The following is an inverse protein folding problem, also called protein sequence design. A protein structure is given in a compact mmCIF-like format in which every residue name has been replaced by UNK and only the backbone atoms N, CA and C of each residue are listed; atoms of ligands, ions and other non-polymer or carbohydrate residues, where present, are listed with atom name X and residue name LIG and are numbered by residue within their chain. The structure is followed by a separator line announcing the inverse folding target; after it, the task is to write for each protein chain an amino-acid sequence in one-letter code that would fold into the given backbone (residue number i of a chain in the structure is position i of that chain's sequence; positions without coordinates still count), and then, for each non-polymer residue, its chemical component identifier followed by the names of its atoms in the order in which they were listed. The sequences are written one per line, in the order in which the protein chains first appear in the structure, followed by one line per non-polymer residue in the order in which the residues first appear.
data_IF_425000137030
#
_entry.id   IF_425000137030
#
_cell.length_a   1.000
_cell.length_b   1.000
_cell.length_c   1.000
_cell.angle_alpha   90.00
_cell.angle_beta   90.00
_cell.angle_gamma   90.00
#
_symmetry.space_group_name_H-M   'P 1'
#
loop_
_entity.id
_entity.type
_entity.pdbx_description
1 polymer ?
#
# COMPACT_ATOMS: atom_id res chain seq x y z
N UNK A 1 -39.22 20.53 -15.82
CA UNK A 1 -37.62 20.63 -16.75
C UNK A 1 -36.95 19.96 -15.71
N UNK A 2 -36.34 19.00 -16.75
CA UNK A 2 -35.35 17.84 -15.98
C UNK A 2 -34.09 17.75 -16.61
N UNK A 3 -32.93 18.72 -15.33
CA UNK A 3 -31.85 18.75 -16.11
C UNK A 3 -30.92 17.37 -15.81
N UNK A 4 -29.93 16.76 -16.49
CA UNK A 4 -29.74 15.33 -16.25
C UNK A 4 -28.12 15.61 -16.64
N UNK A 5 -27.72 16.39 -17.59
CA UNK A 5 -26.34 16.49 -17.84
C UNK A 5 -25.48 17.33 -16.61
N UNK A 6 -24.13 16.67 -16.46
CA UNK A 6 -23.15 17.63 -15.10
C UNK A 6 -23.06 19.30 -15.96
N UNK A 7 -23.12 19.93 -15.35
CA UNK A 7 -22.90 21.53 -15.52
C UNK A 7 -23.25 21.97 -14.68
N UNK A 8 -23.01 23.45 -14.96
CA UNK A 8 -23.69 24.80 -14.20
C UNK A 8 -25.07 25.59 -14.82
N UNK A 9 -26.18 25.86 -14.03
CA UNK A 9 -27.65 26.24 -15.03
C UNK A 9 -28.11 27.22 -14.40
N UNK A 10 -28.34 28.50 -15.02
CA UNK A 10 -29.28 29.17 -14.63
C UNK A 10 -30.39 29.58 -14.87
N UNK A 11 -31.81 28.98 -14.33
CA UNK A 11 -33.15 29.16 -14.19
C UNK A 11 -33.39 30.72 -13.94
N UNK A 12 -33.93 30.86 -14.35
CA UNK A 12 -34.99 32.26 -14.07
C UNK A 12 -36.66 31.76 -14.42
N UNK A 13 -37.09 32.43 -13.67
CA UNK A 13 -38.42 32.73 -13.21
C UNK A 13 -39.58 33.86 -12.85
N UNK A 14 -40.33 34.32 -12.99
CA UNK A 14 -41.68 35.16 -12.42
C UNK A 14 -42.88 34.48 -12.20
N UNK A 15 -43.14 35.56 -11.56
CA UNK A 15 -44.26 34.65 -10.81
C UNK A 15 -45.65 35.83 -12.30
N UNK A 16 -46.90 35.11 -12.32
CA UNK A 16 -48.20 35.90 -12.89
C UNK A 16 -48.88 35.51 -12.19
N UNK A 17 -49.63 36.46 -11.78
CA UNK A 17 -51.23 37.19 -11.24
C UNK A 17 -52.09 36.20 -12.51
N UNK A 18 -52.76 35.09 -12.27
CA UNK A 18 -53.81 34.74 -13.57
C UNK A 18 -54.89 35.45 -13.34
N UNK A 19 -55.39 35.88 -12.65
CA UNK A 19 -56.72 37.05 -12.52
C UNK A 19 -55.99 38.49 -13.45
N UNK A 20 -55.34 39.20 -12.75
CA UNK A 20 -54.86 40.53 -12.91
C UNK A 20 -53.72 40.49 -14.68
N UNK A 21 -52.84 39.66 -14.47
CA UNK A 21 -51.81 39.32 -15.61
C UNK A 21 -50.78 39.92 -15.14
N UNK A 22 -51.06 40.72 -13.75
CA UNK A 22 -49.53 41.32 -13.33
C UNK A 22 -48.44 39.96 -13.62
N UNK A 23 -47.19 40.51 -13.72
CA UNK A 23 -45.81 39.78 -13.55
C UNK A 23 -44.77 40.06 -12.74
N UNK A 24 -44.24 39.21 -11.55
CA UNK A 24 -43.20 40.16 -10.60
C UNK A 24 -42.07 40.30 -11.63
N UNK A 25 -41.23 40.75 -11.02
CA UNK A 25 -39.88 41.43 -11.36
C UNK A 25 -38.61 39.58 -11.68
N UNK A 26 -38.74 39.20 -12.37
CA UNK A 26 -37.30 38.39 -12.75
C UNK A 26 -36.75 37.78 -11.42
N UNK A 27 -37.02 36.54 -11.12
CA UNK A 27 -36.18 35.60 -10.64
C UNK A 27 -35.38 34.94 -11.18
N UNK A 28 -33.66 34.54 -10.33
CA UNK A 28 -33.00 33.82 -11.17
C UNK A 28 -32.20 32.70 -9.97
N UNK A 29 -32.10 31.31 -10.14
CA UNK A 29 -31.40 30.41 -9.29
C UNK A 29 -30.30 29.69 -9.82
N UNK A 30 -28.97 29.74 -9.34
CA UNK A 30 -28.03 28.78 -9.93
C UNK A 30 -28.05 27.22 -9.46
N UNK A 31 -28.37 26.42 -10.42
CA UNK A 31 -28.27 24.93 -10.37
C UNK A 31 -26.56 24.37 -10.25
N UNK A 32 -25.89 23.92 -9.89
CA UNK A 32 -24.95 23.02 -10.44
C UNK A 32 -25.11 21.55 -9.94
N UNK A 33 -24.94 20.82 -11.14
CA UNK A 33 -25.11 19.37 -11.08
C UNK A 33 -24.14 18.72 -11.38
N UNK A 34 -23.56 18.05 -10.45
CA UNK A 34 -22.00 17.37 -9.81
C UNK A 34 -22.22 16.07 -9.84
N UNK A 35 -21.77 14.55 -11.21
CA UNK A 35 -21.87 13.35 -11.20
C UNK A 35 -20.42 12.87 -10.93
N UNK A 36 -19.45 13.50 -11.11
CA UNK A 36 -17.91 13.41 -10.82
C UNK A 36 -17.44 13.13 -9.61
N UNK A 37 -17.26 11.78 -9.47
CA UNK A 37 -16.57 11.43 -8.08
C UNK A 37 -15.23 12.12 -7.52
N UNK A 38 -14.68 12.16 -6.59
CA UNK A 38 -13.81 12.22 -6.10
C UNK A 38 -12.25 11.25 -6.84
N UNK A 39 -11.10 11.74 -6.98
CA UNK A 39 -10.32 10.94 -7.06
C UNK A 39 -8.88 10.29 -6.40
N UNK A 40 -9.41 9.27 -6.27
CA UNK A 40 -8.15 9.03 -4.98
C UNK A 40 -6.72 8.13 -5.76
N UNK A 41 -5.87 8.26 -5.33
CA UNK A 41 -4.64 7.56 -5.91
C UNK A 41 -3.51 7.58 -4.62
N UNK A 42 -2.54 6.24 -5.49
CA UNK A 42 -1.60 6.32 -3.74
C UNK A 42 -1.54 5.45 -3.51
N UNK A 43 -2.64 3.78 -3.50
CA UNK A 43 -2.95 2.95 -3.64
C UNK A 43 -4.19 2.48 -4.32
N UNK A 44 -3.96 0.91 -4.91
CA UNK A 44 -4.80 -0.21 -5.42
C UNK A 44 -5.90 -0.99 -4.60
N UNK A 45 -6.93 -0.71 -5.46
CA UNK A 45 -7.80 -1.50 -4.53
C UNK A 45 -7.64 -3.09 -4.00
N UNK A 46 -7.88 -3.72 -3.15
CA UNK A 46 -7.41 -5.25 -2.87
C UNK A 46 -6.28 -5.22 -2.88
N UNK A 47 -4.94 -5.03 -3.08
CA UNK A 47 -3.73 -4.91 -2.93
C UNK A 47 -3.15 -4.62 -1.85
N UNK A 48 -2.12 -6.00 -1.47
CA UNK A 48 -1.33 -5.40 0.27
C UNK A 48 0.21 -5.14 -0.19
N UNK A 49 0.35 -4.13 0.62
CA UNK A 49 1.61 -3.15 0.87
C UNK A 49 2.57 -3.75 1.33
N UNK A 50 3.67 -3.54 1.62
CA UNK A 50 4.90 -3.63 3.13
C UNK A 50 5.01 -2.65 3.69
N UNK A 51 5.05 -2.05 4.85
CA UNK A 51 5.21 -0.85 5.33
C UNK A 51 6.03 0.47 5.21
N UNK A 52 7.34 -0.46 5.10
CA UNK A 52 8.17 0.55 4.54
C UNK A 52 8.31 0.88 2.74
N UNK A 53 6.89 0.77 2.33
CA UNK A 53 6.63 1.50 1.02
C UNK A 53 5.95 2.87 1.24
N UNK A 54 6.08 3.27 2.32
CA UNK A 54 5.52 4.37 2.38
C UNK A 54 4.20 5.09 1.65
N UNK A 55 3.49 4.29 1.91
CA UNK A 55 2.11 4.70 1.32
C UNK A 55 1.40 6.15 1.38
N UNK A 56 1.49 7.14 0.47
CA UNK A 56 0.80 8.27 0.81
C UNK A 56 -0.80 8.29 -0.26
N UNK A 57 -1.81 8.51 0.65
CA UNK A 57 -3.16 8.45 -0.33
C UNK A 57 -3.34 9.69 -0.84
N UNK A 58 -3.50 10.13 -1.92
CA UNK A 58 -4.05 11.73 -2.64
C UNK A 58 -5.20 11.19 -2.84
N UNK A 59 -6.26 12.48 -2.02
CA UNK A 59 -7.91 12.76 -3.03
C UNK A 59 -7.37 14.02 -3.69
N UNK A 60 -8.68 14.01 -4.90
CA UNK A 60 -8.58 15.27 -6.16
C UNK A 60 -9.52 15.12 -6.04
N UNK A 61 -10.78 16.54 -5.93
CA UNK A 61 -11.90 17.13 -6.12
C UNK A 61 -11.97 18.40 -6.38
N UNK A 62 -12.70 19.34 -6.95
CA UNK A 62 -12.94 20.54 -6.92
C UNK A 62 -14.15 20.97 -5.70
N UNK A 63 -15.07 19.93 -4.69
CA UNK A 63 -16.04 20.56 -4.21
C UNK A 63 -15.38 19.18 -3.02
N UNK A 64 -14.45 18.90 -2.54
CA UNK A 64 -14.39 17.62 -1.79
C UNK A 64 -14.77 18.67 -0.09
N UNK A 65 -15.52 17.12 0.01
CA UNK A 65 -16.40 17.82 1.17
C UNK A 65 -15.86 17.05 2.54
N UNK A 66 -15.60 15.38 2.38
CA UNK A 66 -15.57 14.43 3.80
C UNK A 66 -13.76 13.45 3.03
N UNK A 67 -13.36 13.28 3.76
CA UNK A 67 -12.59 11.74 3.74
C UNK A 67 -12.45 11.16 4.93
N UNK A 68 -12.96 9.72 5.00
CA UNK A 68 -12.49 8.91 6.11
C UNK A 68 -12.11 7.88 5.74
N UNK A 69 -10.78 7.64 6.73
CA UNK A 69 -10.14 6.51 7.04
C UNK A 69 -10.99 4.97 8.42
N UNK A 70 -10.78 3.51 7.47
CA UNK A 70 -12.12 2.78 8.04
C UNK A 70 -13.12 2.99 8.90
N UNK A 71 -14.35 4.47 7.72
CA UNK A 71 -15.48 5.08 8.77
C UNK A 71 -14.73 6.28 9.63
N UNK A 72 -13.81 6.48 9.95
CA UNK A 72 -13.38 7.68 11.00
C UNK A 72 -13.14 8.77 10.06
N UNK A 73 -13.90 9.75 10.07
CA UNK A 73 -13.49 11.17 9.21
C UNK A 73 -12.19 11.40 9.90
N UNK A 74 -11.39 12.04 8.67
CA UNK A 74 -10.24 12.36 9.03
C UNK A 74 -9.75 13.61 8.59
N UNK A 75 -10.87 13.90 7.60
CA UNK A 75 -11.23 16.12 7.28
C UNK A 75 -12.56 15.47 6.55
N UNK A 76 -12.79 16.92 6.94
CA UNK A 76 -14.41 17.58 6.65
C UNK A 76 -14.09 19.16 5.88
N UNK A 77 -15.14 19.06 5.71
CA UNK A 77 -15.11 20.59 4.90
C UNK A 77 -14.60 21.79 5.67
N UNK A 78 -14.50 22.01 6.71
CA UNK A 78 -13.94 22.57 7.29
C UNK A 78 -12.37 22.79 7.61
N UNK A 79 -11.91 21.04 7.29
CA UNK A 79 -10.62 21.29 7.62
C UNK A 79 -9.98 21.04 5.94
N UNK A 80 -10.75 21.11 5.09
CA UNK A 80 -10.10 20.92 3.66
C UNK A 80 -10.33 22.21 3.26
N UNK A 81 -8.44 22.54 2.58
CA UNK A 81 -8.30 23.86 1.69
C UNK A 81 -9.15 23.56 -0.02
N UNK A 82 -9.43 25.12 -0.21
CA UNK A 82 -9.88 25.49 -1.29
C UNK A 82 -9.07 24.96 -2.51
N UNK A 83 -7.87 24.43 -2.39
CA UNK A 83 -7.01 23.43 -3.55
C UNK A 83 -6.95 22.12 -3.39
N UNK A 84 -8.43 21.80 -3.59
CA UNK A 84 -9.13 20.66 -3.72
C UNK A 84 -8.16 18.93 -3.77
N UNK A 85 -7.36 18.90 -2.88
CA UNK A 85 -6.51 18.22 -3.06
C UNK A 85 -6.05 17.99 -1.45
N UNK A 86 -6.30 16.46 -1.03
CA UNK A 86 -5.96 16.07 0.53
C UNK A 86 -5.02 14.46 0.46
N UNK A 87 -3.89 14.73 1.53
CA UNK A 87 -3.13 14.01 1.68
C UNK A 87 -3.11 13.47 2.97
N UNK A 88 -2.95 12.05 2.74
CA UNK A 88 -2.89 10.74 4.05
C UNK A 88 -1.57 10.19 3.80
N UNK A 89 -1.20 10.04 5.07
CA UNK A 89 -0.04 8.61 4.99
C UNK A 89 -0.28 7.97 5.77
N UNK A 90 -0.16 6.44 5.57
CA UNK A 90 -0.40 5.14 5.99
C UNK A 90 1.13 4.47 6.77
N UNK A 91 1.07 5.32 8.21
CA UNK A 91 2.26 4.77 9.15
C UNK A 91 1.69 3.45 9.96
N UNK A 92 0.69 2.53 9.61
CA UNK A 92 0.59 1.62 10.73
C UNK A 92 0.40 0.65 9.63
N UNK A 93 0.65 -0.91 10.18
CA UNK A 93 0.15 -1.71 9.24
C UNK A 93 -1.25 -2.00 9.70
N UNK A 94 -2.17 -2.60 8.96
CA UNK A 94 -3.74 -2.63 8.43
C UNK A 94 -4.48 -3.26 7.19
N UNK A 95 -5.52 -3.13 7.44
CA UNK A 95 -6.47 -3.27 6.51
C UNK A 95 -7.14 -2.09 6.58
N UNK A 96 -7.12 -1.11 5.62
CA UNK A 96 -7.76 -0.14 5.43
C UNK A 96 -8.88 -0.01 4.38
N UNK A 97 -9.87 0.94 4.97
CA UNK A 97 -11.05 1.52 3.64
C UNK A 97 -10.79 3.22 3.94
N UNK A 98 -10.17 3.62 2.62
CA UNK A 98 -10.66 5.18 2.78
C UNK A 98 -11.35 5.31 1.62
N UNK A 99 -12.31 6.35 2.08
CA UNK A 99 -13.36 7.21 0.53
C UNK A 99 -13.17 8.73 1.27
N UNK A 100 -14.11 9.09 -0.14
CA UNK A 100 -13.77 10.15 -0.33
C UNK A 100 -15.36 10.62 -0.74
N UNK A 101 -15.65 12.12 -0.59
CA UNK A 101 -17.27 12.33 -0.51
C UNK A 101 -16.86 13.91 -1.12
N UNK A 102 -17.70 14.28 -2.28
CA UNK A 102 -17.62 15.75 -2.50
C UNK A 102 -19.38 16.07 -2.39
N UNK A 103 -19.17 17.49 -2.26
CA UNK A 103 -20.38 17.90 -1.83
C UNK A 103 -21.90 17.84 -2.69
N UNK A 104 -21.59 17.11 -3.39
CA UNK A 104 -22.72 16.67 -4.69
C UNK A 104 -23.22 15.14 -3.81
N UNK A 105 -22.85 14.31 -3.24
CA UNK A 105 -22.57 13.39 -2.81
C UNK A 105 -22.20 12.28 -3.23
N UNK A 106 -21.18 12.30 -4.31
CA UNK A 106 -20.41 11.35 -5.38
C UNK A 106 -19.25 10.89 -4.02
N UNK A 107 -19.20 9.44 -4.68
CA UNK A 107 -18.52 8.68 -3.30
C UNK A 107 -17.18 8.32 -4.53
N UNK A 108 -16.03 8.08 -3.85
CA UNK A 108 -15.02 7.38 -4.08
C UNK A 108 -14.56 6.50 -2.92
N UNK A 109 -14.26 5.48 -3.18
CA UNK A 109 -13.50 4.62 -2.32
C UNK A 109 -12.31 3.55 -2.73
N UNK A 110 -11.30 3.25 -2.00
CA UNK A 110 -9.97 2.33 -2.12
C UNK A 110 -10.24 1.30 -0.82
N UNK A 111 -9.98 0.11 -0.85
CA UNK A 111 -9.31 -1.11 -0.23
C UNK A 111 -8.26 -1.55 -0.13
N UNK A 112 -7.18 -1.50 0.57
CA UNK A 112 -6.03 -2.06 0.61
C UNK A 112 -5.57 -3.12 1.88
N UNK A 113 -4.77 -3.35 1.99
CA UNK A 113 -3.79 -3.96 3.14
C UNK A 113 -2.59 -3.51 3.44
N UNK A 114 -1.87 -3.49 4.50
CA UNK A 114 -0.77 -3.45 4.77
C UNK A 114 -0.17 -4.03 5.57
N UNK A 115 0.95 -4.95 5.36
CA UNK A 115 1.64 -5.80 6.25
C UNK A 115 2.74 -5.32 6.66
N UNK A 116 3.02 -5.33 8.37
CA UNK A 116 3.85 -4.62 9.01
C UNK A 116 5.43 -5.29 8.52
N UNK A 117 5.69 -6.23 8.40
CA UNK A 117 6.85 -7.12 8.04
C UNK A 117 6.78 -7.54 6.22
N UNK A 118 8.27 -8.09 6.00
CA UNK A 118 8.13 -8.39 4.28
C UNK A 118 7.19 -9.87 4.78
N UNK A 119 7.28 -10.75 3.72
CA UNK A 119 6.84 -12.47 3.54
C UNK A 119 8.08 -12.60 2.40
N UNK A 120 9.11 -13.07 2.52
CA UNK A 120 10.30 -13.63 1.89
C UNK A 120 10.01 -14.95 1.28
N UNK A 121 10.34 -14.74 -0.33
CA UNK A 121 10.66 -16.48 -0.83
C UNK A 121 11.88 -17.09 -0.21
N UNK A 122 12.04 -18.20 -0.80
CA UNK A 122 13.34 -19.41 -0.43
C UNK A 122 14.41 -18.98 -0.78
N UNK A 123 14.45 -17.53 -1.30
CA UNK A 123 15.70 -17.02 -2.49
C UNK A 123 16.20 -17.68 -3.15
N UNK A 124 16.94 -16.81 -4.27
CA UNK A 124 17.94 -17.82 -5.49
C UNK A 124 19.54 -17.71 -4.85
N UNK A 125 20.06 -18.83 -5.18
CA UNK A 125 21.21 -18.18 -5.01
C UNK A 125 22.32 -17.50 -6.21
N UNK A 126 22.48 -16.03 -6.23
CA UNK A 126 23.09 -15.48 -6.91
C UNK A 126 24.62 -15.80 -7.14
N UNK A 127 25.41 -15.68 -6.25
CA UNK A 127 26.73 -16.60 -6.04
C UNK A 127 27.04 -17.51 -5.30
N UNK A 128 27.80 -18.41 -5.56
CA UNK A 128 27.60 -19.87 -5.02
C UNK A 128 29.06 -19.35 -3.78
N UNK A 129 29.11 -20.18 -2.25
CA UNK A 129 30.16 -19.53 -1.80
C UNK A 129 31.31 -20.54 -1.58
N UNK A 130 32.60 -19.92 -1.88
CA UNK A 130 34.21 -20.80 -1.79
C UNK A 130 34.34 -20.60 -0.62
N UNK A 131 35.65 -21.82 -0.63
CA UNK A 131 36.82 -22.01 0.46
C UNK A 131 37.52 -20.52 0.81
N UNK A 132 37.64 -19.55 -0.36
CA UNK A 132 38.31 -17.77 -0.50
C UNK A 132 37.15 -16.80 -0.65
N UNK A 133 35.83 -17.44 -0.65
CA UNK A 133 34.74 -15.99 -1.14
C UNK A 133 33.58 -16.44 -0.14
N UNK A 134 32.88 -15.52 0.16
CA UNK A 134 31.10 -15.26 0.66
C UNK A 134 30.60 -15.62 -0.85
N UNK A 135 29.50 -16.39 -0.77
CA UNK A 135 28.29 -16.40 -1.73
C UNK A 135 27.10 -15.51 -0.95
N UNK A 136 26.64 -15.27 -2.04
CA UNK A 136 25.21 -14.14 -2.23
C UNK A 136 23.86 -14.77 -2.44
N UNK A 137 22.73 -14.93 -1.62
CA UNK A 137 21.69 -15.44 -1.73
C UNK A 137 20.73 -13.82 -1.66
N UNK A 138 19.94 -14.13 -2.77
CA UNK A 138 18.42 -12.87 -3.10
C UNK A 138 17.24 -13.62 -2.84
N UNK A 139 16.52 -13.09 -1.86
CA UNK A 139 15.53 -12.67 -1.50
C UNK A 139 14.68 -11.93 -2.01
N UNK A 140 13.27 -12.15 -2.36
CA UNK A 140 12.33 -11.33 -3.19
C UNK A 140 10.77 -11.25 -2.03
N UNK A 141 10.35 -10.60 -1.81
CA UNK A 141 9.25 -10.38 -1.19
C UNK A 141 7.98 -10.71 -1.70
N UNK A 142 7.17 -11.82 -1.78
CA UNK A 142 6.17 -12.28 -2.27
C UNK A 142 4.80 -11.34 -2.21
N UNK A 143 4.93 -10.40 -1.81
CA UNK A 143 3.80 -9.63 -1.32
C UNK A 143 4.22 -7.84 -1.91
N UNK A 144 5.10 -7.33 -1.98
CA UNK A 144 5.34 -6.19 -2.34
C UNK A 144 6.54 -6.11 -3.66
N UNK A 145 7.42 -7.21 -3.57
CA UNK A 145 8.82 -7.23 -4.80
C UNK A 145 9.72 -6.68 -4.22
N UNK A 146 9.48 -6.09 -3.16
CA UNK A 146 11.45 -5.93 -2.33
C UNK A 146 12.57 -6.96 -1.88
N UNK A 147 13.07 -6.28 -2.32
CA UNK A 147 14.21 -7.78 -2.21
C UNK A 147 15.57 -7.37 -1.07
N UNK A 148 16.09 -8.05 -0.88
CA UNK A 148 17.01 -8.27 0.21
C UNK A 148 18.51 -9.50 -0.26
N UNK A 149 19.40 -9.02 0.25
CA UNK A 149 20.42 -10.10 -0.20
C UNK A 149 21.05 -10.01 1.30
N UNK A 150 21.54 -11.82 1.24
CA UNK A 150 21.86 -12.34 2.39
C UNK A 150 23.62 -12.79 2.03
N UNK A 151 24.50 -13.22 2.71
CA UNK A 151 25.37 -13.33 2.28
C UNK A 151 25.59 -14.91 2.60
N UNK A 152 26.13 -16.00 2.02
CA UNK A 152 26.55 -17.32 2.43
C UNK A 152 27.85 -17.29 2.84
N UNK A 153 28.19 -18.37 4.44
CA UNK A 153 29.15 -17.99 5.21
C UNK A 153 30.72 -19.02 3.74
N UNK A 154 31.41 -18.69 3.77
CA UNK A 154 32.33 -19.19 2.72
C UNK A 154 32.35 -21.36 3.34
N UNK A 155 32.97 -21.72 3.08
CA UNK A 155 32.71 -22.92 2.77
C UNK A 155 34.28 -23.72 3.40
N UNK A 156 33.93 -23.59 4.75
CA UNK A 156 35.43 -24.19 5.71
C UNK A 156 35.30 -25.66 5.17
N UNK A 157 36.78 -26.23 4.83
CA UNK A 157 37.06 -27.98 4.68
C UNK A 157 36.98 -28.42 5.68
N UNK A 158 36.55 -29.21 5.74
CA UNK A 158 36.88 -30.12 6.95
C UNK A 158 38.37 -30.23 7.89
N UNK A 159 38.68 -30.23 8.61
CA UNK A 159 40.14 -30.76 8.73
C UNK A 159 40.42 -31.85 8.71
N UNK A 160 41.05 -32.63 8.32
CA UNK A 160 41.60 -34.12 8.25
C UNK A 160 42.40 -34.46 9.78
N UNK A 161 41.05 -35.08 10.29
CA UNK A 161 41.36 -36.01 11.46
C UNK A 161 42.45 -36.37 10.95
N UNK A 162 44.00 -36.56 11.48
CA UNK A 162 44.74 -37.35 11.45
C UNK A 162 44.53 -38.48 12.66
N UNK A 163 44.20 -39.65 12.24
CA UNK A 163 44.25 -40.47 12.80
C UNK A 163 45.76 -40.84 12.79
N UNK A 164 45.93 -40.81 14.72
CA UNK A 164 47.09 -41.43 14.67
C UNK A 164 47.18 -42.85 14.65
N UNK A 165 47.19 -43.74 14.26
CA UNK A 165 47.44 -44.67 14.34
C UNK A 165 48.18 -45.26 15.23
N UNK A 166 48.06 -45.33 16.29
CA UNK A 166 49.33 -46.17 17.59
C UNK A 166 49.15 -47.57 16.91
N UNK A 167 50.42 -47.75 16.40
CA UNK A 167 51.65 -49.04 16.57
C UNK A 167 51.17 -49.97 17.43
N UNK A 168 50.26 -50.77 18.22
CA UNK A 168 51.31 -51.55 18.94
C UNK A 168 51.65 -53.06 18.67
N UNK A 169 53.44 -52.83 18.69
CA UNK A 169 54.25 -53.58 18.97
C UNK A 169 53.50 -55.33 19.50
N UNK A 170 53.59 -56.53 19.04
CA UNK A 170 53.44 -57.60 20.02
C UNK A 170 54.48 -58.01 20.79
N UNK A 171 54.40 -57.96 21.86
CA UNK A 171 55.37 -58.53 23.08
C UNK A 171 55.44 -60.29 22.86
N UNK A 172 57.01 -60.37 22.47
CA UNK A 172 56.85 -61.83 21.65
C UNK A 172 57.20 -62.94 23.40
N UNK A 173 56.32 -63.65 23.58
CA UNK A 173 55.96 -64.76 24.78
C UNK A 173 57.08 -65.58 24.59
N UNK A 174 58.13 -65.77 25.14
CA UNK A 174 58.83 -66.90 25.47
C UNK A 174 58.63 -68.00 26.09
N UNK A 175 58.23 -68.98 25.82
CA UNK A 175 57.29 -69.84 26.42
C UNK A 175 59.32 -70.86 26.76
N UNK A 176 59.35 -71.29 28.33
CA UNK A 176 60.37 -72.20 28.19
C UNK A 176 59.73 -73.68 29.10
N UNK A 177 59.80 -74.54 28.53
CA UNK A 177 59.75 -75.85 28.89
C UNK A 177 60.75 -76.25 29.87
N UNK A 178 60.53 -76.79 31.09
CA UNK A 178 60.86 -77.76 32.02
C UNK A 178 59.71 -78.89 31.97
#
# INVERSE_FOLDING_TARGET
IVITEEGSYTMKYYLMNISSGAISQEKQISIKLDKTPPVISGAESNKTYCLDQKITLTVKDENLYSVKLNNQEIASESSLNTNDTFTHEITKAGTYVFTAADAAGNLASVRFTVNENHTWNDGVVQKEATTTAVGEKLYTCTVCGATKTEEIPMVTTPEATTQTQVTTTPEATTQTQT
#
